data_IF_793650803709
#
_entry.id   IF_793650803709
#
_cell.length_a   1.000
_cell.length_b   1.000
_cell.length_c   1.000
_cell.angle_alpha   90.00
_cell.angle_beta   90.00
_cell.angle_gamma   90.00
#
_symmetry.space_group_name_H-M   'P 1'
#
loop_
_entity.id
_entity.type
_entity.pdbx_description
1 polymer ?
#
# COMPACT_ATOMS: atom_id res chain seq x y z
N UNK A 1 8.35 -24.39 -6.07
CA UNK A 1 8.62 -23.99 -7.47
C UNK A 1 8.93 -22.48 -7.39
N UNK A 2 10.01 -21.72 -7.58
CA UNK A 2 10.21 -20.63 -7.83
C UNK A 2 10.16 -20.25 -8.95
N UNK A 3 8.60 -19.23 -9.71
CA UNK A 3 8.41 -18.46 -10.84
C UNK A 3 9.32 -17.86 -11.24
N UNK A 4 10.04 -18.00 -12.77
CA UNK A 4 10.97 -17.68 -13.47
C UNK A 4 10.32 -15.58 -13.71
N UNK A 5 10.98 -14.81 -13.74
CA UNK A 5 10.57 -13.49 -14.25
C UNK A 5 9.86 -13.35 -15.63
N UNK A 6 9.92 -14.49 -16.36
CA UNK A 6 9.22 -14.46 -17.57
C UNK A 6 7.53 -14.53 -17.25
N UNK A 7 7.44 -15.82 -16.34
CA UNK A 7 5.88 -16.17 -15.87
C UNK A 7 5.44 -15.03 -14.75
N UNK A 8 6.17 -14.41 -13.99
CA UNK A 8 5.69 -13.12 -13.36
C UNK A 8 5.35 -12.02 -13.88
N UNK A 9 6.03 -11.58 -15.30
CA UNK A 9 5.67 -10.62 -16.16
C UNK A 9 4.27 -11.12 -16.93
N UNK A 10 4.55 -12.51 -17.62
CA UNK A 10 3.03 -13.08 -18.13
C UNK A 10 1.82 -12.96 -17.14
N UNK A 11 2.07 -13.20 -15.65
CA UNK A 11 0.89 -12.81 -14.75
C UNK A 11 0.27 -11.58 -14.57
N UNK A 12 1.62 -10.88 -14.57
CA UNK A 12 1.34 -9.11 -14.03
C UNK A 12 0.65 -8.36 -15.56
N UNK A 13 1.08 -9.16 -16.78
CA UNK A 13 0.37 -8.56 -18.20
C UNK A 13 -1.02 -8.70 -17.65
N UNK A 14 -1.80 -9.81 -17.98
CA UNK A 14 -3.27 -10.00 -17.72
C UNK A 14 -3.92 -9.25 -16.63
N UNK A 15 -5.03 -8.71 -17.72
CA UNK A 15 -5.86 -8.11 -17.40
C UNK A 15 -6.86 -8.33 -16.10
N UNK A 16 -7.08 -9.66 -16.17
CA UNK A 16 -7.61 -10.53 -15.33
C UNK A 16 -7.16 -10.01 -14.19
N UNK A 17 -6.42 -10.07 -13.48
CA UNK A 17 -5.21 -9.95 -12.26
C UNK A 17 -5.45 -8.46 -11.69
N UNK A 18 -5.66 -7.09 -12.85
CA UNK A 18 -6.22 -5.84 -12.13
C UNK A 18 -7.48 -5.36 -12.00
N UNK A 19 -7.54 -4.54 -10.96
CA UNK A 19 -8.77 -4.03 -10.94
C UNK A 19 -9.24 -3.17 -11.74
N UNK A 20 -10.73 -3.34 -12.32
CA UNK A 20 -11.68 -1.98 -13.13
C UNK A 20 -11.21 -0.95 -12.20
N UNK A 21 -10.71 0.20 -12.94
CA UNK A 21 -10.71 1.22 -12.40
C UNK A 21 -9.14 2.28 -12.32
N UNK A 22 -9.27 3.30 -11.77
CA UNK A 22 -8.35 4.45 -12.12
C UNK A 22 -7.04 4.01 -10.88
N UNK A 23 -7.18 3.38 -10.01
CA UNK A 23 -6.44 3.31 -8.77
C UNK A 23 -5.74 2.00 -9.26
N UNK A 24 -5.72 1.47 -10.23
CA UNK A 24 -4.89 -0.08 -10.64
C UNK A 24 -4.73 -0.97 -9.51
N UNK A 25 -5.77 -1.60 -8.67
CA UNK A 25 -5.29 -2.47 -7.51
C UNK A 25 -4.92 -4.07 -8.43
N UNK A 26 -3.78 -4.33 -7.66
CA UNK A 26 -3.60 -6.38 -8.25
C UNK A 26 -3.99 -7.10 -7.24
N UNK A 27 -4.24 -8.21 -7.83
CA UNK A 27 -4.77 -9.30 -6.99
C UNK A 27 -4.45 -10.96 -8.18
N UNK A 28 -3.17 -11.05 -7.45
CA UNK A 28 -3.06 -12.72 -8.41
C UNK A 28 -2.32 -13.57 -7.29
N UNK A 29 -3.32 -14.85 -6.68
CA UNK A 29 -2.87 -15.52 -6.08
C UNK A 29 -1.48 -16.39 -6.13
N UNK A 30 -1.50 -16.75 -7.41
CA UNK A 30 -0.27 -17.08 -7.85
C UNK A 30 1.14 -16.04 -7.91
N UNK A 31 1.19 -15.27 -7.86
CA UNK A 31 2.06 -14.20 -7.77
C UNK A 31 2.60 -14.14 -6.66
N UNK A 32 3.92 -14.61 -5.79
CA UNK A 32 4.48 -14.45 -4.48
C UNK A 32 5.13 -13.20 -4.38
N UNK A 33 4.55 -12.02 -5.06
CA UNK A 33 5.70 -10.35 -4.88
C UNK A 33 4.32 -10.02 -4.25
N UNK A 34 4.94 -9.08 -3.18
CA UNK A 34 3.97 -8.65 -2.47
C UNK A 34 4.23 -6.70 -2.98
N UNK A 35 4.81 -6.50 -3.32
CA UNK A 35 5.02 -5.21 -4.40
C UNK A 35 4.94 -5.60 -5.93
N UNK A 36 4.11 -4.90 -6.22
CA UNK A 36 4.22 -5.06 -8.01
C UNK A 36 4.27 -4.02 -8.46
N UNK A 37 5.15 -3.64 -9.29
CA UNK A 37 4.73 -1.87 -10.32
C UNK A 37 3.60 -2.02 -11.14
N UNK A 38 2.54 -0.87 -10.76
CA UNK A 38 1.73 -0.43 -11.46
C UNK A 38 1.89 0.30 -12.87
N UNK A 39 1.03 -0.57 -14.32
CA UNK A 39 0.94 -0.63 -15.27
C UNK A 39 1.73 0.31 -16.03
N UNK A 40 1.00 1.50 -15.39
CA UNK A 40 2.04 2.93 -15.27
C UNK A 40 3.31 3.00 -14.25
N UNK A 41 4.36 3.53 -15.44
CA UNK A 41 5.67 2.81 -13.96
C UNK A 41 5.83 4.74 -13.18
N UNK A 42 5.12 5.30 -13.87
CA UNK A 42 4.71 6.56 -13.33
C UNK A 42 4.03 6.81 -11.92
N UNK A 43 3.18 6.04 -11.74
CA UNK A 43 2.33 5.76 -10.89
C UNK A 43 2.73 4.53 -9.48
N UNK A 44 4.27 4.25 -10.14
CA UNK A 44 4.44 3.77 -8.62
C UNK A 44 4.38 2.05 -8.69
N UNK A 45 4.22 1.62 -7.52
CA UNK A 45 4.10 0.65 -6.78
C UNK A 45 2.86 0.34 -6.17
N UNK A 46 2.45 -0.49 -6.07
CA UNK A 46 0.94 -1.74 -5.41
C UNK A 46 1.02 -2.44 -4.81
N UNK A 47 0.31 -3.02 -3.91
CA UNK A 47 0.35 -4.46 -3.12
C UNK A 47 -0.31 -5.29 -4.21
N UNK A 48 0.41 -6.63 -4.14
CA UNK A 48 -0.82 -7.78 -4.28
C UNK A 48 -1.82 -8.16 -3.19
N UNK A 49 -3.08 -7.70 -3.58
CA UNK A 49 -3.65 -7.61 -2.39
C UNK A 49 -4.14 -9.46 -2.16
N UNK A 50 -3.58 -9.98 -3.49
CA UNK A 50 -3.57 -11.90 -2.52
C UNK A 50 -2.52 -12.34 -1.90
N UNK A 51 -1.46 -11.25 -1.46
CA UNK A 51 -0.60 -11.98 -1.24
C UNK A 51 -0.96 -11.91 0.84
N UNK A 52 -0.13 -13.11 1.32
CA UNK A 52 -0.64 -13.33 3.07
C UNK A 52 -0.73 -11.95 3.79
N UNK A 53 0.86 -10.99 3.40
CA UNK A 53 1.44 -10.14 3.74
C UNK A 53 0.65 -8.50 3.54
N UNK A 54 -0.32 -8.55 2.38
CA UNK A 54 -1.23 -7.35 1.98
C UNK A 54 -1.84 -7.16 3.59
N UNK A 55 -2.84 -7.57 3.97
CA UNK A 55 -3.54 -7.35 5.08
C UNK A 55 -2.71 -6.25 6.43
N UNK A 56 -1.33 -6.85 6.48
CA UNK A 56 -0.36 -5.98 7.54
C UNK A 56 -0.18 -4.86 6.69
N UNK A 57 0.38 -4.90 5.51
CA UNK A 57 1.04 -3.76 4.59
C UNK A 57 -0.52 -2.69 5.05
N UNK A 58 -1.46 -2.81 4.52
CA UNK A 58 -3.02 -2.01 4.73
C UNK A 58 -2.63 -1.63 5.92
N UNK A 59 -2.68 -2.58 6.53
CA UNK A 59 -2.87 -1.69 8.43
C UNK A 59 -1.85 -0.92 8.68
N UNK A 60 -0.93 -0.77 7.85
CA UNK A 60 0.33 -0.42 8.35
C UNK A 60 0.53 1.37 7.85
N UNK A 61 0.10 1.08 6.46
CA UNK A 61 -0.94 2.18 5.78
C UNK A 61 -1.25 3.19 6.51
N UNK A 62 -2.42 2.88 6.92
CA UNK A 62 -3.63 3.32 7.70
C UNK A 62 -3.02 3.65 9.21
N UNK A 63 -2.40 2.98 9.73
CA UNK A 63 -2.16 3.35 11.50
C UNK A 63 -1.07 4.42 11.18
N UNK A 64 -0.03 3.94 10.29
CA UNK A 64 1.18 4.91 10.98
C UNK A 64 1.11 6.26 10.46
N UNK A 65 0.11 6.81 9.51
CA UNK A 65 -0.24 8.14 9.23
C UNK A 65 -1.21 8.51 10.91
N UNK A 66 -2.21 8.27 10.74
CA UNK A 66 -2.60 8.38 11.81
C UNK A 66 -2.38 8.31 13.33
N UNK A 67 -1.40 7.59 14.12
CA UNK A 67 -0.12 7.68 14.78
C UNK A 67 0.59 8.61 15.09
N UNK A 68 1.69 8.82 13.58
CA UNK A 68 1.94 10.21 13.68
C UNK A 68 1.19 11.44 13.66
N UNK A 69 -0.14 11.55 13.18
CA UNK A 69 -0.47 12.68 13.51
C UNK A 69 -1.20 12.94 14.93
N UNK A 70 -1.62 11.98 15.81
CA UNK A 70 -1.88 11.99 16.94
C UNK A 70 -0.78 12.31 17.80
N UNK A 71 0.45 11.86 17.67
CA UNK A 71 1.85 12.02 18.56
C UNK A 71 2.17 13.23 18.15
N UNK A 72 2.01 14.30 16.85
CA UNK A 72 2.43 15.40 16.44
C UNK A 72 1.33 16.10 17.39
N UNK A 73 -0.03 15.91 17.53
CA UNK A 73 -1.31 16.89 17.94
C UNK A 73 -1.14 16.40 19.29
N UNK A 74 -0.94 15.61 19.86
CA UNK A 74 -1.03 15.14 21.39
C UNK A 74 0.23 15.80 22.24
N UNK A 75 1.42 15.96 21.92
CA UNK A 75 2.60 16.96 21.85
C UNK A 75 2.40 18.38 22.38
N UNK A 76 1.29 18.81 21.26
CA UNK A 76 0.46 20.34 21.32
C UNK A 76 -0.15 21.05 22.58
N UNK A 77 -0.47 19.83 23.00
CA UNK A 77 -1.47 20.55 24.03
C UNK A 77 -1.11 20.75 25.59
N UNK A 78 0.02 20.74 25.65
CA UNK A 78 0.35 21.01 26.87
C UNK A 78 0.74 22.71 26.56
N UNK A 79 0.73 23.48 25.48
CA UNK A 79 1.15 24.69 25.80
C UNK A 79 0.02 26.28 25.37
N UNK A 80 -1.64 25.66 25.18
CA UNK A 80 -2.03 26.58 24.99
C UNK A 80 -2.98 26.82 26.25
N UNK A 81 -2.11 27.44 27.23
CA UNK A 81 -3.27 27.89 28.02
C UNK A 81 -2.26 28.92 29.21
N UNK A 82 -2.37 29.89 28.88
CA UNK A 82 -2.05 31.53 29.62
C UNK A 82 -1.37 32.49 28.66
N UNK A 83 -2.14 32.97 28.40
CA UNK A 83 -1.91 34.75 28.06
C UNK A 83 -3.22 35.50 27.68
N UNK A 84 -3.69 36.07 28.47
CA UNK A 84 -4.97 36.53 27.77
C UNK A 84 -5.51 37.18 29.36
N UNK A 85 -4.78 38.18 29.82
CA UNK A 85 -5.61 39.26 31.16
C UNK A 85 -4.76 40.38 30.97
#
# INVERSE_FOLDING_TARGET
MSLSQHDLDALWQDDAHWGHGRIGLYFCKRDPRLFVRKRRPSMGWTVNLAHRAAGLVLVGITIVPVLIVVVATAGGGAGVGAAGG
#
